data_IF_951922643268
#
_entry.id   IF_951922643268
#
_cell.length_a   1.000
_cell.length_b   1.000
_cell.length_c   1.000
_cell.angle_alpha   90.00
_cell.angle_beta   90.00
_cell.angle_gamma   90.00
#
_symmetry.space_group_name_H-M   'P 1'
#
loop_
_entity.id
_entity.type
_entity.pdbx_description
1 polymer ?
#
# COMPACT_ATOMS: atom_id res chain seq x y z
N UNK A 1 18.05 5.06 53.75
CA UNK A 1 18.35 3.70 53.31
C UNK A 1 17.66 2.93 52.13
N UNK A 2 16.56 3.48 51.45
CA UNK A 2 15.56 3.28 50.44
C UNK A 2 16.19 2.31 48.99
N UNK A 3 17.21 3.68 48.31
CA UNK A 3 17.66 3.82 47.02
C UNK A 3 18.01 2.33 46.60
N UNK A 4 18.90 0.89 47.48
CA UNK A 4 19.24 -0.09 46.77
C UNK A 4 17.81 -1.03 46.38
N UNK A 5 16.81 -0.48 47.59
CA UNK A 5 15.30 -1.34 47.21
C UNK A 5 14.95 -1.34 46.14
N UNK A 6 14.98 0.08 45.75
CA UNK A 6 14.33 0.95 44.08
C UNK A 6 15.37 0.33 43.13
N UNK A 7 16.30 0.22 43.25
CA UNK A 7 17.30 -0.16 42.26
C UNK A 7 17.66 -1.21 41.89
N UNK A 8 17.33 -2.78 42.90
CA UNK A 8 16.83 -4.11 42.67
C UNK A 8 15.48 -4.26 42.44
N UNK A 9 14.68 -3.82 42.92
CA UNK A 9 13.38 -3.09 41.97
C UNK A 9 13.26 -3.20 40.55
N UNK A 10 14.11 -2.29 40.48
CA UNK A 10 13.99 -2.02 38.99
C UNK A 10 14.82 -2.81 37.96
N UNK A 11 15.48 -3.36 38.65
CA UNK A 11 16.59 -4.61 38.13
C UNK A 11 16.18 -5.68 37.89
N UNK A 12 15.39 -5.84 38.75
CA UNK A 12 14.28 -7.49 38.80
C UNK A 12 13.08 -7.12 37.61
N UNK A 13 12.75 -6.28 37.42
CA UNK A 13 11.50 -5.98 36.74
C UNK A 13 12.53 -5.73 35.28
N UNK A 14 13.43 -4.99 35.12
CA UNK A 14 13.80 -4.72 33.79
C UNK A 14 14.37 -6.58 33.51
N UNK A 15 14.88 -7.64 33.95
CA UNK A 15 15.36 -8.96 34.04
C UNK A 15 13.93 -9.56 33.34
N UNK A 16 12.74 -9.32 34.16
CA UNK A 16 11.43 -10.28 33.78
C UNK A 16 10.96 -9.96 32.23
N UNK A 17 11.21 -8.48 32.56
CA UNK A 17 10.41 -8.28 30.92
C UNK A 17 11.22 -8.61 29.72
N UNK A 18 12.90 -8.73 30.04
CA UNK A 18 13.54 -8.84 29.19
C UNK A 18 13.71 -10.18 28.49
N UNK A 19 13.60 -11.42 29.73
CA UNK A 19 13.29 -12.27 29.62
C UNK A 19 12.13 -12.90 28.67
N UNK A 20 10.89 -12.32 29.31
CA UNK A 20 9.67 -12.44 28.04
C UNK A 20 9.67 -12.54 26.45
N UNK A 21 10.64 -10.88 26.22
CA UNK A 21 10.87 -10.56 24.93
C UNK A 21 11.95 -11.60 24.47
N UNK A 22 12.48 -11.95 24.93
CA UNK A 22 13.94 -13.20 24.57
C UNK A 22 12.87 -14.23 24.05
N UNK A 23 11.78 -14.92 24.45
CA UNK A 23 11.56 -15.93 24.21
C UNK A 23 10.12 -15.65 22.82
N UNK A 24 9.90 -14.75 22.58
CA UNK A 24 9.32 -14.74 21.51
C UNK A 24 10.23 -14.29 20.17
N UNK A 25 11.67 -13.99 20.48
CA UNK A 25 12.77 -14.58 19.89
C UNK A 25 13.14 -16.09 19.34
N UNK A 26 12.47 -17.10 20.31
CA UNK A 26 12.95 -18.46 20.41
C UNK A 26 12.07 -19.46 19.47
N UNK A 27 10.56 -18.85 19.44
CA UNK A 27 9.59 -19.10 18.03
C UNK A 27 10.46 -19.18 16.63
N UNK A 28 10.34 -19.82 16.49
CA UNK A 28 11.16 -20.12 14.73
C UNK A 28 9.87 -19.49 13.66
N UNK A 29 10.07 -18.23 13.18
CA UNK A 29 9.49 -18.01 12.10
C UNK A 29 9.20 -18.97 10.90
N UNK A 30 8.03 -19.03 10.72
CA UNK A 30 6.78 -20.06 9.76
C UNK A 30 6.74 -19.41 8.89
N UNK A 31 6.28 -20.53 7.61
CA UNK A 31 4.97 -19.65 7.01
C UNK A 31 3.79 -19.71 7.96
N UNK A 32 3.06 -18.72 7.49
CA UNK A 32 1.40 -18.59 7.79
C UNK A 32 0.75 -20.27 7.17
N UNK A 33 0.01 -20.31 8.29
CA UNK A 33 -0.99 -21.27 7.86
C UNK A 33 -1.75 -20.82 6.31
N UNK A 34 -2.28 -21.94 5.50
CA UNK A 34 -3.34 -21.49 4.30
C UNK A 34 -4.39 -20.76 4.87
N UNK A 35 -4.78 -19.98 3.89
CA UNK A 35 -6.03 -19.28 4.40
C UNK A 35 -7.25 -19.88 3.94
N UNK A 36 -8.63 -19.44 4.37
CA UNK A 36 -9.90 -20.70 3.75
C UNK A 36 -9.68 -20.19 2.37
N UNK A 37 -10.43 -21.55 1.76
CA UNK A 37 -10.57 -20.82 0.45
C UNK A 37 -11.51 -19.89 -0.15
N UNK A 38 -11.44 -18.73 -1.09
CA UNK A 38 -12.37 -17.86 -1.38
C UNK A 38 -12.43 -17.93 -2.89
N UNK A 39 -13.23 -18.48 -3.88
CA UNK A 39 -13.31 -18.21 -4.95
C UNK A 39 -13.37 -17.00 -5.78
N UNK A 40 -12.87 -16.64 -6.79
CA UNK A 40 -12.72 -15.17 -7.52
C UNK A 40 -13.94 -15.28 -8.35
N UNK A 41 -14.91 -14.04 -8.11
CA UNK A 41 -16.17 -13.92 -8.08
C UNK A 41 -16.55 -13.24 -10.14
N UNK A 42 -14.76 -13.66 -10.49
CA UNK A 42 -15.09 -13.23 -11.76
C UNK A 42 -13.88 -13.96 -12.39
N UNK A 43 -13.45 -13.71 -14.00
CA UNK A 43 -12.39 -14.12 -14.59
C UNK A 43 -12.31 -12.95 -15.38
N UNK A 44 -10.82 -12.29 -15.21
CA UNK A 44 -10.19 -11.29 -16.03
C UNK A 44 -9.95 -11.84 -17.88
N UNK A 45 -10.58 -10.66 -18.74
CA UNK A 45 -10.15 -10.83 -20.12
C UNK A 45 -8.82 -10.77 -20.21
N UNK A 46 -7.57 -11.39 -20.72
CA UNK A 46 -6.40 -11.66 -21.05
C UNK A 46 -6.00 -10.86 -22.08
N UNK A 47 -5.55 -9.76 -22.43
CA UNK A 47 -4.84 -8.92 -23.17
C UNK A 47 -3.68 -8.57 -23.38
N UNK A 48 -2.88 -8.75 -24.43
CA UNK A 48 -1.47 -8.01 -24.57
C UNK A 48 -1.59 -6.24 -24.56
N UNK A 49 -0.68 -5.59 -24.01
CA UNK A 49 -0.02 -4.51 -23.28
C UNK A 49 -0.25 -3.20 -24.92
N UNK A 50 0.08 -4.34 -26.12
CA UNK A 50 -0.62 -3.13 -27.35
C UNK A 50 -1.64 -3.42 -27.76
N UNK A 51 -2.54 -4.19 -27.27
CA UNK A 51 -4.13 -4.03 -27.14
C UNK A 51 -4.92 -2.69 -26.28
N UNK A 52 -3.96 -2.45 -25.41
CA UNK A 52 -4.58 -1.13 -24.86
C UNK A 52 -4.69 0.02 -25.39
N UNK A 53 -3.59 0.16 -26.26
CA UNK A 53 -2.91 1.68 -26.44
C UNK A 53 -1.73 1.52 -27.53
N UNK A 54 -1.73 3.02 -28.54
CA UNK A 54 -0.66 2.80 -29.20
C UNK A 54 -0.08 4.11 -29.31
N UNK A 55 1.06 5.08 -29.68
CA UNK A 55 1.12 6.04 -29.96
C UNK A 55 1.16 6.36 -31.57
N UNK A 56 0.02 7.08 -31.81
CA UNK A 56 -0.17 7.91 -33.73
C UNK A 56 -0.84 8.39 -33.67
N UNK A 57 -0.89 9.60 -34.46
CA UNK A 57 -1.53 10.37 -35.60
C UNK A 57 -3.26 10.33 -35.41
N UNK A 58 -4.11 11.11 -34.92
CA UNK A 58 -5.35 10.50 -35.40
C UNK A 58 -5.79 11.83 -36.37
N UNK A 59 -6.80 11.17 -37.85
CA UNK A 59 -6.77 12.73 -38.36
C UNK A 59 -7.61 13.80 -37.81
N UNK A 60 -8.50 13.29 -36.94
CA UNK A 60 -8.80 14.71 -36.05
C UNK A 60 -9.01 14.37 -34.53
N UNK A 61 -9.08 15.49 -33.89
CA UNK A 61 -9.36 15.30 -32.38
C UNK A 61 -10.07 16.49 -32.12
N UNK A 62 -11.43 15.92 -30.93
CA UNK A 62 -12.67 16.60 -30.49
C UNK A 62 -12.07 16.25 -29.07
N UNK A 63 -13.17 17.67 -28.05
CA UNK A 63 -13.44 17.77 -26.81
C UNK A 63 -14.80 18.25 -26.71
N UNK A 64 -15.02 18.29 -25.58
CA UNK A 64 -16.40 18.83 -25.23
C UNK A 64 -16.52 20.16 -25.12
N UNK A 65 -17.87 20.56 -25.81
CA UNK A 65 -18.30 21.64 -26.36
C UNK A 65 -18.26 22.49 -25.10
N UNK A 66 -17.90 22.31 -23.98
CA UNK A 66 -18.18 23.87 -22.91
C UNK A 66 -16.16 23.98 -22.60
N UNK A 67 -15.42 22.83 -23.33
CA UNK A 67 -14.42 23.52 -23.11
C UNK A 67 -13.73 24.14 -24.20
N UNK A 68 -14.18 23.98 -25.68
CA UNK A 68 -14.22 24.99 -26.62
C UNK A 68 -14.64 26.57 -26.12
N UNK A 69 -16.02 26.20 -26.16
CA UNK A 69 -16.45 27.71 -26.00
C UNK A 69 -15.89 28.60 -24.33
N UNK A 70 -15.86 28.06 -23.52
CA UNK A 70 -15.14 28.81 -22.26
C UNK A 70 -13.95 29.31 -22.13
N UNK A 71 -13.07 27.88 -22.93
CA UNK A 71 -11.68 28.34 -22.55
C UNK A 71 -10.69 28.67 -23.95
N UNK A 72 -10.89 27.86 -24.80
CA UNK A 72 -10.15 27.85 -26.03
C UNK A 72 -11.07 29.16 -26.85
N UNK A 73 -12.09 29.38 -27.12
CA UNK A 73 -12.79 30.52 -27.72
C UNK A 73 -11.96 31.36 -27.03
N UNK A 74 -12.20 31.26 -25.95
CA UNK A 74 -11.66 32.75 -24.82
C UNK A 74 -10.84 32.58 -24.66
N UNK A 75 -9.55 32.42 -25.46
CA UNK A 75 -8.22 32.50 -25.57
C UNK A 75 -7.57 31.96 -24.49
N UNK A 76 -8.20 31.28 -23.25
CA UNK A 76 -7.46 30.92 -21.94
C UNK A 76 -6.89 29.36 -22.14
N UNK A 77 -7.17 28.75 -23.36
CA UNK A 77 -6.85 27.54 -23.59
C UNK A 77 -6.08 27.57 -24.94
N UNK A 78 -5.01 27.10 -25.75
CA UNK A 78 -4.53 26.56 -26.80
C UNK A 78 -5.72 25.47 -27.35
N UNK A 79 -6.22 25.91 -28.67
CA UNK A 79 -7.09 24.96 -29.55
C UNK A 79 -5.83 23.49 -29.91
#
# INVERSE_FOLDING_TARGET
MRKPKYALGGAGLLLSVSILAAQAQTVQPTTPPDPPTFDAQGTPTFVGIKDIFEYKALPEYHEPEWVKTKYVDAGTLPA
#
